data_IF_241925874019
#
_entry.id   IF_241925874019
#
_cell.length_a   1.000
_cell.length_b   1.000
_cell.length_c   1.000
_cell.angle_alpha   90.00
_cell.angle_beta   90.00
_cell.angle_gamma   90.00
#
_symmetry.space_group_name_H-M   'P 1'
#
loop_
_entity.id
_entity.type
_entity.pdbx_description
1 polymer ?
#
# COMPACT_ATOMS: atom_id res chain seq x y z
N UNK A 1 8.47 -5.99 1.98
CA UNK A 1 8.86 -7.50 1.52
C UNK A 1 7.99 -8.21 1.97
N UNK A 2 8.20 -8.10 3.31
CA UNK A 2 6.90 -8.70 4.70
C UNK A 2 5.29 -9.03 3.80
N UNK A 3 5.02 -7.68 3.75
CA UNK A 3 3.41 -7.36 2.98
C UNK A 3 3.12 -8.04 1.70
N UNK A 4 4.30 -7.93 0.77
CA UNK A 4 4.35 -8.44 -0.54
C UNK A 4 4.13 -10.48 0.03
N UNK A 5 4.95 -10.76 1.19
CA UNK A 5 5.11 -12.26 1.33
C UNK A 5 3.65 -12.78 1.89
N UNK A 6 3.16 -11.82 2.46
CA UNK A 6 2.05 -12.03 3.05
C UNK A 6 0.76 -11.49 1.87
N UNK A 7 0.46 -11.21 1.16
CA UNK A 7 -0.19 -11.10 0.09
C UNK A 7 -0.10 -12.47 -1.05
N UNK A 8 1.23 -12.96 -0.52
CA UNK A 8 1.62 -14.65 -1.76
C UNK A 8 0.82 -15.65 -0.80
N UNK A 9 0.77 -15.58 0.60
CA UNK A 9 0.42 -16.27 1.82
C UNK A 9 -1.03 -16.37 1.73
N UNK A 10 -2.12 -15.45 1.98
CA UNK A 10 -3.39 -15.09 1.79
C UNK A 10 -3.91 -14.45 0.40
N UNK A 11 -4.49 -15.37 -0.25
CA UNK A 11 -5.24 -15.48 -1.80
C UNK A 11 -5.31 -14.18 -2.21
N UNK A 12 -4.50 -13.48 -3.03
CA UNK A 12 -4.29 -12.01 -3.30
C UNK A 12 -5.79 -11.49 -3.87
N UNK A 13 -6.70 -12.04 -4.08
CA UNK A 13 -7.88 -11.63 -4.14
C UNK A 13 -8.61 -10.61 -3.23
N UNK A 14 -8.45 -10.89 -2.10
CA UNK A 14 -8.93 -9.57 -0.88
C UNK A 14 -8.38 -9.08 -0.03
N UNK A 15 -6.81 -8.31 -0.72
CA UNK A 15 -5.99 -7.75 -0.04
C UNK A 15 -6.08 -6.09 -1.09
N UNK A 16 -6.17 -5.13 0.11
CA UNK A 16 -6.34 -3.59 -0.36
C UNK A 16 -4.86 -3.20 -0.17
N UNK A 17 -4.62 -2.39 -1.27
CA UNK A 17 -2.96 -1.64 -0.82
C UNK A 17 -3.15 -0.18 -0.65
N UNK A 18 -2.51 0.15 0.07
CA UNK A 18 -2.42 1.68 0.06
C UNK A 18 -1.66 2.40 -0.35
N UNK A 19 -1.74 3.31 -1.43
CA UNK A 19 -0.06 3.80 -2.49
C UNK A 19 -0.40 5.39 -1.89
N UNK A 20 0.69 5.85 -1.17
CA UNK A 20 1.17 7.55 -1.22
C UNK A 20 2.50 7.86 -2.11
N UNK A 21 2.09 9.10 -2.32
CA UNK A 21 3.17 9.60 -2.96
C UNK A 21 4.37 10.14 -1.43
N UNK A 22 5.67 9.80 -1.52
CA UNK A 22 6.51 10.33 -0.52
C UNK A 22 6.26 12.14 -0.81
N UNK A 23 6.10 12.64 0.02
CA UNK A 23 6.38 14.12 0.22
C UNK A 23 7.99 14.58 0.54
N UNK A 24 8.96 14.99 -0.19
CA UNK A 24 10.14 15.36 0.21
C UNK A 24 10.47 15.88 1.25
N UNK A 25 9.60 17.33 1.74
CA UNK A 25 9.63 17.70 2.74
C UNK A 25 8.02 18.22 3.90
N UNK A 26 8.25 17.51 4.40
CA UNK A 26 7.26 18.03 5.79
C UNK A 26 8.75 17.96 6.83
N UNK A 27 9.25 18.29 7.36
CA UNK A 27 10.32 19.33 8.39
C UNK A 27 10.00 18.43 9.52
N UNK A 28 10.73 17.74 10.83
CA UNK A 28 10.55 17.11 11.94
C UNK A 28 10.54 15.94 12.39
N UNK A 29 9.72 14.80 11.49
CA UNK A 29 9.26 13.12 11.75
C UNK A 29 10.05 12.50 11.51
N UNK A 30 11.00 11.50 12.13
CA UNK A 30 11.25 10.06 11.27
C UNK A 30 10.73 9.26 10.90
N UNK A 31 10.61 10.03 9.63
CA UNK A 31 9.61 8.94 9.13
C UNK A 31 9.00 9.54 7.61
N UNK A 32 9.68 8.98 6.34
CA UNK A 32 9.39 9.62 5.05
C UNK A 32 8.12 10.60 4.62
N UNK A 33 7.49 11.78 4.77
CA UNK A 33 6.30 12.14 4.98
C UNK A 33 5.46 12.17 3.89
N UNK A 34 4.56 11.28 4.52
CA UNK A 34 3.62 10.45 3.03
C UNK A 34 2.67 11.79 2.88
N UNK A 35 2.34 11.61 1.68
CA UNK A 35 1.48 12.65 1.23
C UNK A 35 0.18 12.70 1.22
N UNK A 36 -0.83 13.77 1.87
CA UNK A 36 -1.61 13.66 3.13
C UNK A 36 -3.05 12.72 2.22
N UNK A 37 -3.42 12.83 1.11
CA UNK A 37 -4.19 11.72 0.17
C UNK A 37 -3.09 11.44 -0.75
N UNK A 38 -4.06 10.03 -0.15
CA UNK A 38 -3.15 8.47 -1.28
C UNK A 38 -4.75 7.88 -2.18
N UNK A 39 -3.61 6.45 -2.72
CA UNK A 39 -4.99 5.43 -3.43
C UNK A 39 -5.18 4.45 -3.14
N UNK A 40 -5.81 3.93 -2.80
CA UNK A 40 -6.59 2.68 -2.38
C UNK A 40 -6.44 1.66 -3.78
N UNK A 41 -5.76 0.64 -3.70
CA UNK A 41 -6.22 -0.37 -5.03
C UNK A 41 -6.28 -1.66 -4.53
N UNK A 42 -6.43 -2.58 -5.35
CA UNK A 42 -6.26 -4.19 -5.45
C UNK A 42 -5.42 -4.66 -6.11
N UNK A 43 -4.63 -5.92 -5.51
CA UNK A 43 -3.80 -6.46 -6.73
C UNK A 43 -4.45 -7.62 -7.88
N UNK A 44 -4.06 -7.04 -9.15
CA UNK A 44 -4.93 -7.34 -10.38
C UNK A 44 -4.09 -9.06 -10.51
N UNK A 45 -2.59 -8.43 -10.44
CA UNK A 45 -1.67 -9.50 -10.86
C UNK A 45 -0.34 -8.99 -9.86
N UNK A 46 0.24 -10.44 -9.79
CA UNK A 46 1.77 -10.26 -9.12
C UNK A 46 2.60 -11.01 -9.90
N UNK A 47 4.01 -10.71 -10.29
CA UNK A 47 4.87 -11.37 -11.09
C UNK A 47 6.34 -11.73 -9.80
N UNK A 48 7.10 -12.59 -10.45
CA UNK A 48 8.11 -13.17 -9.21
C UNK A 48 9.36 -13.39 -10.60
N UNK A 49 10.00 -12.25 -10.50
CA UNK A 49 10.90 -11.82 -11.47
C UNK A 49 12.69 -12.05 -10.77
N UNK A 50 13.17 -13.30 -11.32
CA UNK A 50 14.46 -13.77 -11.11
C UNK A 50 14.12 -14.75 -9.82
N UNK A 51 15.14 -15.84 -10.18
CA UNK A 51 15.36 -17.26 -9.25
C UNK A 51 15.67 -17.03 -8.40
N UNK A 52 15.75 -17.85 -7.37
CA UNK A 52 16.12 -18.41 -5.66
C UNK A 52 15.68 -17.52 -4.91
N UNK A 53 15.25 -17.42 -3.79
CA UNK A 53 15.60 -17.03 -2.49
C UNK A 53 17.37 -16.80 -2.39
N UNK A 54 17.26 -15.51 -1.94
CA UNK A 54 16.80 -14.01 -1.46
C UNK A 54 16.50 -12.94 -2.31
N UNK A 55 16.80 -13.15 -3.69
CA UNK A 55 17.35 -12.30 -4.67
C UNK A 55 15.55 -12.00 -5.87
N UNK A 56 14.44 -12.41 -5.24
CA UNK A 56 13.28 -12.42 -5.86
C UNK A 56 13.28 -11.33 -5.87
N UNK A 57 12.72 -10.76 -7.07
CA UNK A 57 11.77 -9.22 -7.09
C UNK A 57 10.63 -9.43 -7.97
N UNK A 58 10.16 -8.61 -7.07
CA UNK A 58 8.23 -8.45 -7.13
C UNK A 58 8.05 -7.59 -8.26
N UNK A 59 6.88 -7.79 -9.19
CA UNK A 59 6.28 -6.96 -9.74
C UNK A 59 4.48 -7.02 -9.39
N UNK A 60 3.95 -5.74 -8.94
CA UNK A 60 2.65 -5.96 -8.07
C UNK A 60 1.88 -5.19 -9.77
N UNK A 61 0.78 -5.54 -10.07
CA UNK A 61 0.08 -4.44 -10.81
C UNK A 61 -1.11 -4.69 -10.00
N UNK A 62 -1.21 -2.90 -9.84
CA UNK A 62 -2.43 -2.83 -9.09
C UNK A 62 -3.23 -1.41 -9.84
N UNK A 63 -4.58 -2.15 -9.74
CA UNK A 63 -5.76 -0.95 -9.50
C UNK A 63 -6.36 -0.41 -8.77
N UNK A 64 -5.99 1.12 -8.88
CA UNK A 64 -6.83 1.76 -8.27
C UNK A 64 -7.98 2.25 -7.81
N UNK A 65 -8.76 1.84 -6.76
CA UNK A 65 -10.18 1.87 -6.88
C UNK A 65 -10.54 3.35 -6.00
N UNK A 66 -10.33 3.72 -5.03
CA UNK A 66 -10.78 4.87 -4.76
C UNK A 66 -9.31 6.18 -3.82
N UNK A 67 -9.25 6.79 -3.84
CA UNK A 67 -8.97 8.41 -3.14
C UNK A 67 -9.23 8.03 -1.14
N UNK A 68 -8.18 8.09 -0.46
CA UNK A 68 -8.27 8.14 0.60
C UNK A 68 -7.47 9.19 1.16
N UNK A 69 -7.69 9.79 2.82
CA UNK A 69 -7.11 10.39 3.48
C UNK A 69 -6.38 10.15 4.65
N UNK A 70 -4.98 10.03 4.65
CA UNK A 70 -4.54 9.52 5.64
C UNK A 70 -4.24 10.13 7.55
N UNK A 71 -5.08 9.52 8.32
CA UNK A 71 -5.95 9.92 9.23
C UNK A 71 -4.14 9.38 10.93
N UNK A 72 -3.57 9.15 10.61
CA UNK A 72 -2.74 8.69 11.47
C UNK A 72 -1.88 7.55 11.71
N UNK A 73 -0.47 7.29 11.03
CA UNK A 73 0.21 6.46 10.95
C UNK A 73 0.05 5.31 12.17
N UNK A 74 0.01 4.27 11.64
CA UNK A 74 0.28 2.82 12.73
C UNK A 74 1.73 1.93 12.11
N UNK A 75 2.41 2.27 13.24
CA UNK A 75 3.99 1.25 12.61
C UNK A 75 3.35 -0.32 13.33
N UNK A 76 2.98 -1.03 12.50
CA UNK A 76 2.95 -2.23 12.73
C UNK A 76 4.92 -2.79 12.60
N UNK A 77 4.96 -3.66 13.30
CA UNK A 77 6.36 -4.55 13.35
C UNK A 77 6.88 -4.70 12.29
N UNK A 78 6.39 -5.14 10.86
CA UNK A 78 7.05 -5.59 9.77
C UNK A 78 6.61 -4.82 8.71
N UNK A 79 5.37 -3.72 8.29
CA UNK A 79 5.23 -3.07 7.47
C UNK A 79 4.36 -1.56 8.30
N UNK A 80 4.35 -0.62 7.23
CA UNK A 80 3.30 0.42 7.89
C UNK A 80 2.03 0.00 7.95
N UNK A 81 1.03 0.36 8.56
CA UNK A 81 -0.49 0.62 8.48
C UNK A 81 -1.08 1.90 8.71
N UNK A 82 -2.05 2.24 7.79
CA UNK A 82 -2.45 3.43 8.64
C UNK A 82 -4.08 3.72 8.32
N UNK A 83 -4.07 4.76 9.31
CA UNK A 83 -5.91 5.05 9.47
C UNK A 83 -6.59 5.49 8.10
N UNK A 84 -7.09 5.59 7.38
CA UNK A 84 -7.51 6.24 6.46
C UNK A 84 -9.25 6.77 6.69
N UNK A 85 -9.37 7.91 5.89
CA UNK A 85 -10.72 8.00 5.51
C UNK A 85 -11.01 8.07 4.36
N UNK A 86 -11.93 7.07 3.52
CA UNK A 86 -11.93 6.73 1.92
C UNK A 86 -13.12 8.50 1.93
N UNK A 87 -12.29 9.22 0.92
CA UNK A 87 -12.96 10.32 0.38
C UNK A 87 -13.77 9.89 -1.01
N UNK A 88 -13.89 9.08 -1.79
CA UNK A 88 -14.55 9.14 -2.89
C UNK A 88 -15.81 8.22 -2.61
N UNK A 89 -16.91 8.32 -2.41
CA UNK A 89 -18.07 7.28 -1.96
C UNK A 89 -18.06 6.91 -3.62
N UNK A 90 -18.04 5.42 -3.39
CA UNK A 90 -18.38 4.30 -4.41
C UNK A 90 -20.39 4.76 -4.46
N UNK A 91 -20.57 5.10 -5.89
CA UNK A 91 -21.99 5.75 -6.05
C UNK A 91 -22.88 4.90 -5.23
N UNK A 92 -24.02 5.78 -4.69
CA UNK A 92 -25.12 4.69 -4.00
C UNK A 92 -26.04 5.58 -3.56
N UNK A 93 -27.19 5.94 -4.53
CA UNK A 93 -27.74 6.79 -5.55
C UNK A 93 -27.03 8.58 -5.23
#
# INVERSE_FOLDING_TARGET
VELVRRCINEDYSNVIFGVCATQPNVLGEPGAAVHPIGTAGVVVSMQINGGDWPQASYTLYITGVCRFKVKKLSAAHLYRTVDVTQLDRFGGE
#
